data_IF_828009014592
#
_entry.id   IF_828009014592
#
_cell.length_a   1.000
_cell.length_b   1.000
_cell.length_c   1.000
_cell.angle_alpha   90.00
_cell.angle_beta   90.00
_cell.angle_gamma   90.00
#
_symmetry.space_group_name_H-M   'P 1'
#
loop_
_entity.id
_entity.type
_entity.pdbx_description
1 polymer ?
#
# COMPACT_ATOMS: atom_id res chain seq x y z
N UNK A 1 -20.70 -13.65 -16.86
CA UNK A 1 -19.16 -13.07 -16.82
C UNK A 1 -19.07 -11.64 -17.45
N UNK A 2 -19.88 -10.90 -18.24
CA UNK A 2 -19.63 -9.58 -18.61
C UNK A 2 -19.23 -8.19 -17.63
N UNK A 3 -19.96 -8.92 -16.55
CA UNK A 3 -19.81 -7.75 -15.44
C UNK A 3 -18.47 -7.19 -14.83
N UNK A 4 -17.39 -8.30 -14.73
CA UNK A 4 -16.12 -8.43 -14.37
C UNK A 4 -15.62 -7.03 -15.31
N UNK A 5 -15.47 -7.41 -16.66
CA UNK A 5 -14.46 -6.24 -17.65
C UNK A 5 -14.85 -4.74 -17.66
N UNK A 6 -16.12 -4.91 -17.28
CA UNK A 6 -17.03 -3.22 -17.16
C UNK A 6 -15.81 -2.48 -15.41
N UNK A 7 -16.18 -3.04 -14.82
CA UNK A 7 -15.78 -3.06 -13.17
C UNK A 7 -13.57 -2.58 -13.72
N UNK A 8 -13.27 -3.36 -14.36
CA UNK A 8 -12.04 -3.23 -14.44
C UNK A 8 -11.32 -2.07 -15.43
N UNK A 9 -12.43 -1.89 -16.60
CA UNK A 9 -12.53 -0.60 -17.17
C UNK A 9 -12.57 0.68 -16.54
N UNK A 10 -13.42 0.52 -15.58
CA UNK A 10 -13.77 1.85 -15.00
C UNK A 10 -12.85 1.79 -13.74
N UNK A 11 -12.25 1.03 -13.08
CA UNK A 11 -11.12 1.88 -12.22
C UNK A 11 -9.95 1.97 -13.23
N UNK A 12 -9.82 1.28 -14.39
CA UNK A 12 -8.40 1.50 -15.10
C UNK A 12 -8.76 3.24 -15.63
N UNK A 13 -9.48 3.40 -15.80
CA UNK A 13 -9.84 4.97 -16.44
C UNK A 13 -9.88 6.17 -15.16
N UNK A 14 -10.30 5.83 -13.93
CA UNK A 14 -9.59 6.25 -12.83
C UNK A 14 -8.59 6.83 -12.22
N UNK A 15 -7.59 5.66 -12.56
CA UNK A 15 -6.17 5.86 -12.33
C UNK A 15 -5.72 6.54 -13.84
N UNK A 16 -5.95 6.40 -14.59
CA UNK A 16 -5.65 7.45 -15.81
C UNK A 16 -5.91 8.47 -15.41
N UNK A 17 -7.63 9.03 -14.77
CA UNK A 17 -7.41 10.61 -14.53
C UNK A 17 -6.84 11.23 -13.55
N UNK A 18 -6.30 10.41 -12.59
CA UNK A 18 -5.49 10.98 -11.50
C UNK A 18 -3.96 11.17 -11.95
N UNK A 19 -3.70 10.42 -12.64
CA UNK A 19 -1.84 9.85 -12.94
C UNK A 19 -2.14 11.79 -13.92
N UNK A 20 -3.51 12.05 -14.94
CA UNK A 20 -3.45 12.76 -15.95
C UNK A 20 -3.39 14.05 -15.31
N UNK A 21 -3.96 14.14 -14.06
CA UNK A 21 -4.64 15.36 -13.56
C UNK A 21 -3.41 16.04 -12.67
N UNK A 22 -2.26 14.83 -12.00
CA UNK A 22 -1.21 15.09 -11.34
C UNK A 22 0.06 15.73 -12.21
N UNK A 23 -0.19 14.96 -13.67
CA UNK A 23 1.02 15.79 -14.75
C UNK A 23 0.59 16.98 -14.79
N UNK A 24 -0.14 18.05 -14.95
CA UNK A 24 -1.09 18.92 -15.53
C UNK A 24 -1.37 20.02 -14.03
N UNK A 25 -1.44 19.21 -13.18
CA UNK A 25 -1.27 20.05 -11.62
C UNK A 25 0.30 20.54 -11.30
N UNK A 26 1.22 19.46 -11.54
CA UNK A 26 2.68 19.65 -11.55
C UNK A 26 3.12 20.25 -12.46
N UNK A 27 2.85 20.80 -13.15
CA UNK A 27 2.95 21.19 -14.51
C UNK A 27 4.06 20.40 -15.62
N UNK A 28 4.23 18.94 -15.29
CA UNK A 28 4.65 18.22 -15.91
C UNK A 28 4.54 18.53 -17.67
N UNK A 29 3.41 18.41 -17.73
CA UNK A 29 2.77 18.18 -19.02
C UNK A 29 2.33 20.05 -19.62
N UNK A 30 2.64 20.35 -20.75
CA UNK A 30 2.09 21.53 -20.86
C UNK A 30 0.62 21.09 -22.08
N UNK A 31 -0.48 21.66 -22.36
CA UNK A 31 -1.74 21.75 -23.00
C UNK A 31 -2.66 23.04 -23.33
N UNK A 32 -2.39 23.31 -24.30
CA UNK A 32 -3.86 24.43 -24.34
C UNK A 32 -5.08 24.32 -22.86
N UNK A 33 -5.52 24.87 -22.62
CA UNK A 33 -6.97 24.79 -21.77
C UNK A 33 -6.37 24.02 -20.57
N UNK A 34 -5.24 24.26 -20.18
CA UNK A 34 -5.39 23.27 -18.98
C UNK A 34 -6.02 23.26 -17.80
N UNK A 35 -6.42 24.56 -17.38
CA UNK A 35 -7.72 24.72 -16.64
C UNK A 35 -8.96 24.34 -16.70
N UNK A 36 -8.83 23.95 -18.20
CA UNK A 36 -10.41 23.72 -18.38
C UNK A 36 -10.34 22.05 -17.95
N UNK A 37 -9.31 21.43 -18.71
CA UNK A 37 -9.04 20.01 -18.54
C UNK A 37 -8.89 19.54 -16.56
N UNK A 38 -8.56 20.43 -16.15
CA UNK A 38 -7.74 20.05 -14.83
C UNK A 38 -9.61 20.02 -14.37
N UNK A 39 -10.60 21.43 -14.52
CA UNK A 39 -11.49 21.11 -13.46
C UNK A 39 -12.47 19.98 -14.50
N UNK A 40 -12.60 19.85 -15.75
CA UNK A 40 -13.16 18.23 -16.21
C UNK A 40 -12.92 17.11 -15.65
N UNK A 41 -11.17 16.63 -15.29
CA UNK A 41 -10.77 15.80 -14.72
C UNK A 41 -11.03 15.65 -13.40
N UNK A 42 -11.82 16.68 -12.47
CA UNK A 42 -11.80 16.73 -11.04
C UNK A 42 -13.24 16.41 -11.28
N UNK A 43 -14.02 16.56 -11.90
CA UNK A 43 -15.68 16.40 -11.66
C UNK A 43 -15.37 14.88 -12.20
N UNK A 44 -14.82 13.64 -12.93
CA UNK A 44 -14.87 12.67 -13.55
C UNK A 44 -14.37 12.01 -12.11
N UNK A 45 -13.31 12.50 -11.04
CA UNK A 45 -12.87 11.51 -10.23
C UNK A 45 -14.08 11.51 -9.01
N UNK A 46 -13.75 10.49 -8.24
CA UNK A 46 -15.32 10.67 -7.12
C UNK A 46 -14.54 11.56 -5.77
N UNK A 47 -15.94 12.06 -4.98
CA UNK A 47 -15.24 13.25 -4.34
C UNK A 47 -14.21 12.72 -3.15
N UNK A 48 -14.42 11.26 -2.59
CA UNK A 48 -13.36 10.85 -1.79
C UNK A 48 -11.97 10.81 -1.86
N UNK A 49 -11.98 10.13 -3.67
CA UNK A 49 -10.73 10.16 -3.44
C UNK A 49 -10.14 11.54 -4.19
N UNK A 50 -10.17 12.23 -4.82
CA UNK A 50 -9.82 13.73 -4.82
C UNK A 50 -9.40 14.64 -3.70
N UNK A 51 -10.57 14.06 -2.86
CA UNK A 51 -10.01 14.85 -1.45
C UNK A 51 -8.87 14.33 -0.37
N UNK A 52 -8.63 13.29 -0.80
CA UNK A 52 -7.51 12.51 0.00
C UNK A 52 -6.10 12.74 -1.32
N UNK A 53 -6.43 12.68 -2.23
CA UNK A 53 -5.03 13.61 -3.10
C UNK A 53 -5.08 14.94 -2.57
N UNK A 54 -6.19 15.77 -2.72
CA UNK A 54 -5.45 17.08 -2.42
C UNK A 54 -4.84 17.08 -0.98
N UNK A 55 -5.38 16.50 -0.40
CA UNK A 55 -5.07 16.69 0.79
C UNK A 55 -3.03 16.15 0.86
N UNK A 56 -3.03 15.51 0.20
CA UNK A 56 -1.42 14.91 -0.24
C UNK A 56 -0.57 15.98 -0.95
N UNK A 57 -1.26 16.63 -1.99
CA UNK A 57 -0.93 17.72 -3.08
C UNK A 57 -0.27 19.16 -2.41
N UNK A 58 -1.40 19.38 -1.00
CA UNK A 58 -1.20 20.40 -0.15
C UNK A 58 -0.04 20.30 0.80
N UNK A 59 0.35 19.06 1.04
CA UNK A 59 1.14 19.03 1.85
C UNK A 59 2.86 19.16 1.10
N UNK A 60 2.70 19.33 -0.23
CA UNK A 60 4.05 18.85 -1.41
C UNK A 60 3.88 17.81 -1.75
N UNK A 61 3.48 16.96 -1.43
CA UNK A 61 3.66 15.15 -2.01
C UNK A 61 2.99 15.12 -3.40
N UNK A 62 3.25 14.25 -4.03
CA UNK A 62 2.61 13.54 -5.63
C UNK A 62 1.56 12.64 -4.47
N UNK A 63 0.21 12.72 -5.56
CA UNK A 63 -0.97 12.23 -5.08
C UNK A 63 -0.53 10.90 -5.45
N UNK A 64 -0.69 10.54 -6.24
CA UNK A 64 -0.30 8.98 -7.21
C UNK A 64 0.66 8.47 -7.51
N UNK A 65 1.51 7.67 -7.49
CA UNK A 65 2.80 7.13 -7.52
C UNK A 65 2.84 5.57 -8.23
N UNK A 66 3.71 5.58 -9.17
CA UNK A 66 4.28 4.14 -9.68
C UNK A 66 4.29 3.52 -8.45
N UNK A 67 4.23 2.06 -8.76
CA UNK A 67 4.73 0.58 -7.93
C UNK A 67 6.63 -0.11 -9.25
N UNK A 68 7.30 0.33 -8.44
CA UNK A 68 8.26 -0.02 -8.95
C UNK A 68 9.65 -1.33 -8.60
N UNK A 69 9.79 -2.13 -9.10
CA UNK A 69 10.68 -3.04 -7.93
C UNK A 69 10.13 -3.71 -6.73
N UNK A 70 8.84 -3.66 -6.94
CA UNK A 70 7.95 -3.79 -5.77
C UNK A 70 7.79 -3.23 -4.59
N UNK A 71 8.56 -1.46 -4.86
CA UNK A 71 8.24 -0.70 -4.38
C UNK A 71 7.37 1.04 -4.30
N UNK A 72 7.07 1.69 -3.23
CA UNK A 72 5.99 2.59 -3.28
C UNK A 72 7.08 3.32 -4.20
N UNK A 73 7.34 4.23 -5.22
CA UNK A 73 8.32 5.41 -6.15
C UNK A 73 8.17 6.31 -5.24
N UNK A 74 6.87 6.68 -3.88
CA UNK A 74 7.20 8.00 -3.32
C UNK A 74 8.01 8.21 -2.03
N UNK A 75 7.98 6.99 -1.65
CA UNK A 75 8.66 6.70 -0.11
C UNK A 75 9.02 5.34 -0.25
N UNK A 76 9.36 4.93 -0.95
CA UNK A 76 11.00 4.14 -1.14
C UNK A 76 10.48 2.91 -0.19
N UNK A 77 9.44 2.65 0.54
CA UNK A 77 9.27 1.17 1.10
C UNK A 77 8.83 0.28 0.38
N UNK A 78 9.07 -1.21 0.81
CA UNK A 78 8.53 -2.40 0.01
C UNK A 78 7.08 -2.60 0.41
N UNK A 79 6.20 -3.02 -0.67
CA UNK A 79 4.83 -3.73 -0.56
C UNK A 79 4.69 -4.89 -0.10
N UNK A 80 3.39 -5.20 0.66
CA UNK A 80 2.88 -6.15 0.44
C UNK A 80 3.14 -7.17 -0.69
N UNK A 81 3.39 -8.43 -1.09
CA UNK A 81 2.83 -9.16 -1.99
C UNK A 81 1.51 -9.19 -2.18
N UNK A 82 0.73 -9.46 -1.19
CA UNK A 82 -0.80 -8.99 -1.60
C UNK A 82 -1.58 -8.04 -1.99
N UNK A 83 -0.63 -6.47 -1.73
CA UNK A 83 -1.00 -5.10 -2.07
C UNK A 83 -0.73 -5.19 -3.74
N UNK A 84 0.63 -6.24 -4.29
CA UNK A 84 0.92 -6.17 -5.55
C UNK A 84 -0.33 -6.89 -6.42
N UNK A 85 -0.21 -7.76 -5.79
CA UNK A 85 -1.46 -8.84 -6.16
C UNK A 85 -3.34 -7.92 -6.85
N UNK A 86 -3.42 -7.10 -5.44
CA UNK A 86 -4.22 -6.68 -5.66
C UNK A 86 -4.17 -5.99 -6.80
N UNK A 87 -3.57 -4.78 -6.85
CA UNK A 87 -3.19 -4.08 -8.50
C UNK A 87 -3.20 -4.73 -9.09
N UNK A 88 -2.29 -5.58 -9.37
CA UNK A 88 -2.59 -6.85 -10.56
C UNK A 88 -4.33 -6.70 -10.95
N UNK A 89 -5.12 -7.08 -9.93
CA UNK A 89 -6.18 -7.27 -10.56
C UNK A 89 -6.88 -5.96 -10.80
N UNK A 90 -6.81 -4.83 -10.63
CA UNK A 90 -7.19 -4.07 -11.22
C UNK A 90 -8.66 -3.63 -10.64
N UNK A 91 -9.49 -4.54 -9.73
CA UNK A 91 -10.51 -4.17 -9.77
C UNK A 91 -10.93 -2.81 -8.17
N UNK A 92 -9.87 -2.31 -7.71
CA UNK A 92 -9.79 -1.54 -6.90
C UNK A 92 -8.69 -0.70 -6.77
N UNK A 93 -9.07 0.37 -5.86
CA UNK A 93 -7.62 1.54 -5.72
C UNK A 93 -7.01 1.13 -4.34
N UNK A 94 -5.50 1.04 -4.56
CA UNK A 94 -4.66 0.53 -3.39
C UNK A 94 -3.83 2.00 -3.21
N UNK A 95 -3.54 1.89 -1.46
CA UNK A 95 -2.60 3.31 -1.00
C UNK A 95 -2.07 2.12 -0.01
N UNK A 96 -0.73 2.97 -0.20
CA UNK A 96 0.52 2.74 0.37
C UNK A 96 0.43 3.18 1.86
N UNK A 97 1.00 1.73 2.37
CA UNK A 97 0.12 1.99 4.11
C UNK A 97 1.49 2.45 4.92
N UNK A 98 2.47 2.93 3.89
CA UNK A 98 3.54 4.00 4.75
C UNK A 98 3.48 5.21 4.55
N UNK A 99 2.91 5.72 3.25
CA UNK A 99 2.65 7.16 3.14
C UNK A 99 1.39 8.14 1.94
N UNK A 100 0.76 6.85 2.43
CA UNK A 100 -0.94 7.36 1.93
C UNK A 100 -0.86 7.55 0.50
N UNK A 101 -0.03 7.32 -0.18
CA UNK A 101 0.01 7.42 -1.67
C UNK A 101 -0.81 6.99 -2.75
N UNK A 102 -1.13 6.72 -3.59
CA UNK A 102 -2.40 6.33 -4.63
C UNK A 102 -1.05 5.13 -5.37
N UNK A 103 -1.55 4.02 -5.50
CA UNK A 103 -0.72 3.24 -6.09
C UNK A 103 -1.28 2.88 -7.30
N UNK A 104 -0.10 2.97 -8.51
CA UNK A 104 -0.35 2.12 -9.88
C UNK A 104 0.53 1.01 -10.27
N UNK A 105 0.51 0.30 -11.34
CA UNK A 105 1.59 -0.88 -12.29
C UNK A 105 1.22 0.35 -13.62
N UNK A 106 2.68 0.88 -13.91
CA UNK A 106 2.44 1.31 -15.19
C UNK A 106 1.99 -0.21 -16.21
N UNK A 107 2.29 -1.31 -15.86
CA UNK A 107 2.05 -2.57 -17.00
C UNK A 107 0.09 -2.47 -16.61
N UNK A 108 -0.32 -2.04 -15.97
CA UNK A 108 -2.02 -2.56 -15.77
C UNK A 108 -2.83 -1.13 -16.56
N UNK A 109 -1.91 0.14 -16.19
CA UNK A 109 -2.73 1.68 -16.60
C UNK A 109 -2.03 1.77 -18.26
N UNK A 110 -1.36 1.49 -18.38
CA UNK A 110 -0.81 1.22 -20.31
C UNK A 110 -0.19 2.01 -20.25
N UNK A 111 0.85 2.80 -19.57
CA UNK A 111 2.09 3.87 -19.81
C UNK A 111 2.96 2.95 -19.57
N UNK A 112 3.62 2.78 -20.89
CA UNK A 112 4.85 2.15 -21.48
C UNK A 112 5.51 3.03 -21.92
N UNK A 113 6.08 4.36 -21.03
CA UNK A 113 7.40 5.08 -21.60
C UNK A 113 8.84 3.77 -20.87
N UNK A 114 9.01 3.12 -21.79
CA UNK A 114 10.59 2.36 -22.22
C UNK A 114 11.54 1.53 -20.74
N UNK A 115 11.10 0.33 -21.03
CA UNK A 115 12.39 -0.26 -21.27
C UNK A 115 13.21 -0.28 -19.79
N UNK A 116 12.68 -0.80 -18.53
CA UNK A 116 13.21 -2.14 -17.47
C UNK A 116 12.11 -2.91 -17.68
N UNK A 117 12.60 -4.17 -18.36
CA UNK A 117 12.01 -5.39 -18.24
C UNK A 117 11.52 -6.35 -16.52
N UNK A 118 10.72 -7.01 -15.97
CA UNK A 118 10.84 -7.95 -15.07
C UNK A 118 11.38 -9.40 -15.86
N UNK A 119 12.50 -9.22 -16.41
CA UNK A 119 12.59 -10.75 -16.72
C UNK A 119 13.05 -11.14 -15.70
N UNK A 120 12.38 -12.70 -14.92
CA UNK A 120 12.87 -13.71 -14.06
C UNK A 120 12.70 -13.10 -12.76
N UNK A 121 12.02 -13.34 -12.18
CA UNK A 121 11.29 -13.55 -10.22
C UNK A 121 9.81 -14.22 -10.51
N UNK A 122 9.79 -14.85 -10.66
CA UNK A 122 8.48 -16.49 -10.32
C UNK A 122 9.34 -18.03 -10.34
N UNK A 123 9.12 -17.97 -8.84
CA UNK A 123 8.56 -18.21 -7.75
C UNK A 123 9.66 -19.31 -6.66
N UNK A 124 9.62 -18.58 -5.43
CA UNK A 124 9.94 -19.57 -4.77
C UNK A 124 8.98 -19.84 -3.21
N UNK A 125 8.46 -20.92 -3.70
CA UNK A 125 7.75 -21.64 -2.49
C UNK A 125 8.70 -21.53 -0.83
N UNK A 126 8.19 -21.53 0.24
CA UNK A 126 8.67 -22.49 0.97
C UNK A 126 9.51 -21.43 1.65
N UNK A 127 9.36 -21.24 3.28
CA UNK A 127 8.69 -22.04 4.09
C UNK A 127 8.41 -20.91 5.56
N UNK A 128 7.04 -21.58 5.90
CA UNK A 128 6.70 -21.02 7.30
C UNK A 128 7.70 -22.30 8.25
N UNK A 129 8.07 -21.88 9.21
CA UNK A 129 8.71 -23.38 10.06
C UNK A 129 7.45 -23.28 10.97
N UNK A 130 6.42 -23.81 11.18
CA UNK A 130 5.92 -24.20 11.84
C UNK A 130 6.44 -25.96 11.60
N UNK A 131 7.05 -26.55 12.72
CA UNK A 131 6.94 -28.14 13.55
C UNK A 131 7.98 -28.12 14.02
N UNK A 132 7.23 -28.61 15.41
CA UNK A 132 7.22 -29.34 17.29
C UNK A 132 8.64 -30.44 17.08
N UNK A 133 8.87 -30.61 18.10
CA UNK A 133 9.61 -31.93 18.64
C UNK A 133 11.18 -32.27 17.55
N UNK A 134 12.10 -33.13 18.77
CA UNK A 134 12.01 -33.36 20.15
C UNK A 134 13.28 -33.92 21.13
N UNK A 135 13.44 -33.64 21.76
CA UNK A 135 14.21 -34.91 23.24
C UNK A 135 15.34 -34.58 23.15
N UNK A 136 16.26 -33.90 24.22
CA UNK A 136 16.37 -35.11 25.61
C UNK A 136 17.05 -34.28 26.73
N UNK A 137 16.61 -35.70 27.99
CA UNK A 137 16.73 -34.62 29.39
C UNK A 137 18.25 -34.93 30.04
N UNK A 138 18.52 -34.45 30.96
CA UNK A 138 19.00 -34.73 32.06
C UNK A 138 18.99 -33.25 33.01
N UNK A 139 17.97 -33.60 33.76
CA UNK A 139 18.04 -34.09 35.18
C UNK A 139 18.91 -33.21 36.12
N UNK A 140 18.76 -32.92 37.06
CA UNK A 140 18.84 -32.63 38.87
C UNK A 140 17.96 -31.71 39.41
N UNK A 141 17.25 -32.20 40.56
CA UNK A 141 16.98 -31.91 41.87
C UNK A 141 16.54 -30.60 42.63
N UNK A 142 15.26 -30.51 42.89
CA UNK A 142 15.00 -30.79 43.86
C UNK A 142 15.02 -29.70 45.12
N UNK A 143 13.95 -29.11 45.06
CA UNK A 143 13.74 -28.41 46.77
C UNK A 143 12.13 -27.85 46.83
N UNK A 144 11.22 -28.23 47.81
CA UNK A 144 10.04 -27.92 48.46
C UNK A 144 10.15 -26.03 48.69
N UNK A 145 9.40 -24.85 48.94
CA UNK A 145 9.21 -24.44 50.03
C UNK A 145 7.68 -23.31 49.55
N UNK A 146 6.74 -23.84 50.23
CA UNK A 146 5.28 -23.67 50.61
C UNK A 146 4.91 -21.84 50.35
N UNK A 147 3.91 -21.60 49.68
CA UNK A 147 3.27 -20.22 49.77
C UNK A 147 2.64 -20.00 50.91
N UNK A 148 3.41 -18.89 51.48
CA UNK A 148 2.98 -17.71 53.28
C UNK A 148 1.94 -17.04 52.46
N UNK A 149 0.72 -16.33 52.96
CA UNK A 149 -0.19 -15.14 53.26
C UNK A 149 0.26 -14.15 53.99
N UNK A 150 0.99 -13.01 53.57
CA UNK A 150 1.02 -12.14 54.75
C UNK A 150 -0.01 -10.68 54.24
N UNK A 151 -1.06 -10.43 55.01
CA UNK A 151 -1.75 -9.00 54.80
C UNK A 151 -1.47 -8.43 55.70
N UNK A 152 -1.49 -6.77 55.20
CA UNK A 152 -1.23 -5.85 55.94
C UNK A 152 -0.66 -4.50 56.04
N UNK A 153 -1.22 -3.38 55.11
CA UNK A 153 -1.02 -2.19 56.41
C UNK A 153 0.37 -1.40 56.54
N UNK A 154 0.29 -0.18 56.73
CA UNK A 154 -0.50 0.87 57.00
C UNK A 154 -0.01 2.49 56.08
N UNK A 155 -0.94 3.28 55.56
CA UNK A 155 -0.90 4.87 55.87
C UNK A 155 0.06 5.65 56.79
N UNK A 156 0.75 6.82 56.15
CA UNK A 156 0.98 8.21 57.01
C UNK A 156 0.80 8.91 55.75
N UNK A 157 0.06 9.92 55.19
CA UNK A 157 0.08 11.59 55.97
C UNK A 157 1.42 12.26 55.54
N UNK A 158 0.99 13.34 54.35
CA UNK A 158 1.05 14.83 55.52
C UNK A 158 -0.22 15.30 54.15
#
# INVERSE_FOLDING_TARGET
>A
MILANIGVNSMKTLLQNLIRLQQLELEEIQVADATRIIADLRNQIPTQILGHYDRLMARGKKGIVPVRGQACSGCHMRLPIGTISELMKAEDIQLCDSCGRYLYLEEVVGITASGAAPETAAPTPTAQPKKKAARKKAASTAASAKPGPRKGRAARKT
#
